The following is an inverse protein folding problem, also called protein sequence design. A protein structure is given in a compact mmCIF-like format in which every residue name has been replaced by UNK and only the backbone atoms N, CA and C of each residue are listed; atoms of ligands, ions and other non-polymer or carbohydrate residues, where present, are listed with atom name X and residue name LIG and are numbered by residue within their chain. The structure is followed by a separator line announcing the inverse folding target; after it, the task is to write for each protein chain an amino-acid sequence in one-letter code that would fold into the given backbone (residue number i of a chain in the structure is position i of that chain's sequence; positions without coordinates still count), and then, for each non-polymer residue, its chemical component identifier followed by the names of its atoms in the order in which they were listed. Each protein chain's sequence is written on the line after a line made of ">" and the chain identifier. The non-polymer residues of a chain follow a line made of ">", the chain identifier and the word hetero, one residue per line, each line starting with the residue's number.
data_IF_302029957472
#
_entry.id   IF_302029957472
#
_cell.length_a   1.000
_cell.length_b   1.000
_cell.length_c   1.000
_cell.angle_alpha   90.00
_cell.angle_beta   90.00
_cell.angle_gamma   90.00
#
_symmetry.space_group_name_H-M   'P 1'
#
loop_
_entity.id
_entity.type
_entity.pdbx_description
1 polymer ?
#
# COMPACT_ATOMS: atom_id res chain seq x y z
N UNK A 1 70.38 9.37 28.13
CA UNK A 1 71.17 9.69 26.99
C UNK A 1 70.31 8.53 26.22
N UNK A 2 69.77 9.05 25.31
CA UNK A 2 70.03 9.49 23.95
C UNK A 2 70.49 8.45 22.93
N UNK A 3 70.70 8.45 21.80
CA UNK A 3 69.12 8.78 20.39
C UNK A 3 68.64 7.95 19.82
N UNK A 4 67.89 7.58 19.49
CA UNK A 4 66.92 8.20 18.21
C UNK A 4 67.43 8.65 16.73
N UNK A 5 66.93 7.64 15.70
CA UNK A 5 66.96 7.89 14.40
C UNK A 5 65.90 6.73 13.59
N UNK A 6 64.94 7.15 13.07
CA UNK A 6 64.57 7.99 11.71
C UNK A 6 65.16 7.40 10.87
N UNK A 7 64.31 7.25 9.34
CA UNK A 7 63.09 7.75 9.04
C UNK A 7 62.40 6.27 8.10
N UNK A 8 61.76 6.48 8.01
CA UNK A 8 60.30 6.93 7.02
C UNK A 8 58.75 6.13 6.84
N UNK A 9 57.98 6.58 6.86
CA UNK A 9 57.58 8.31 5.84
C UNK A 9 57.68 7.91 4.57
N UNK A 10 56.49 8.23 3.63
CA UNK A 10 56.07 8.92 2.91
C UNK A 10 54.67 9.67 2.70
N UNK A 11 55.05 11.28 1.90
CA UNK A 11 53.79 12.01 1.81
C UNK A 11 52.65 11.44 0.70
N UNK A 12 51.68 12.28 0.58
CA UNK A 12 51.99 13.26 0.31
C UNK A 12 49.96 14.02 0.51
N UNK A 13 50.08 15.58 1.10
CA UNK A 13 50.79 16.70 1.49
C UNK A 13 49.42 17.60 2.14
N UNK A 14 49.66 18.33 3.15
CA UNK A 14 48.66 19.68 3.47
C UNK A 14 49.34 20.79 2.24
N UNK A 15 48.32 21.83 2.20
CA UNK A 15 48.63 22.88 1.72
C UNK A 15 47.69 24.08 2.75
N UNK A 16 48.18 25.05 3.42
CA UNK A 16 47.76 25.99 4.23
C UNK A 16 47.00 26.97 3.85
N UNK A 17 45.49 27.29 4.23
CA UNK A 17 44.68 28.25 3.55
C UNK A 17 43.23 28.81 3.88
N UNK A 18 43.89 29.08 4.95
CA UNK A 18 42.45 30.51 5.90
C UNK A 18 41.21 29.82 6.30
N UNK A 19 41.13 29.65 7.71
CA UNK A 19 39.93 29.69 8.45
C UNK A 19 38.90 30.78 7.85
N UNK A 20 37.85 30.07 7.58
CA UNK A 20 37.28 31.46 7.29
C UNK A 20 35.33 30.99 7.77
N UNK A 21 34.79 30.95 9.04
CA UNK A 21 33.69 30.57 9.46
C UNK A 21 34.02 30.60 10.55
N UNK A 22 33.64 32.64 11.39
CA UNK A 22 33.07 32.84 12.90
C UNK A 22 31.40 32.30 12.50
N UNK A 23 31.28 32.03 13.57
CA UNK A 23 29.62 31.59 14.22
C UNK A 23 28.77 32.54 14.33
N UNK A 24 29.19 34.34 13.96
CA UNK A 24 28.90 35.04 14.48
C UNK A 24 28.75 36.07 13.44
N UNK A 25 28.41 36.09 12.53
CA UNK A 25 27.20 37.02 11.69
C UNK A 25 26.58 36.47 10.42
N UNK A 26 25.46 36.01 10.43
CA UNK A 26 24.37 35.39 8.81
C UNK A 26 22.86 36.06 9.87
N UNK A 27 22.41 37.23 10.44
CA UNK A 27 21.22 37.99 10.58
C UNK A 27 20.51 38.00 9.55
N UNK A 28 19.85 37.27 9.22
CA UNK A 28 18.55 37.80 8.14
C UNK A 28 19.14 37.12 6.64
N UNK A 29 18.82 35.52 6.60
CA UNK A 29 17.51 35.22 5.42
C UNK A 29 17.10 33.66 5.82
N UNK A 30 16.37 33.57 6.74
CA UNK A 30 15.51 32.35 7.20
C UNK A 30 14.82 32.24 5.74
N UNK A 31 15.45 31.01 4.42
CA UNK A 31 15.16 30.77 3.56
C UNK A 31 14.40 29.16 4.00
N UNK A 32 12.99 29.14 4.39
CA UNK A 32 12.65 27.43 4.63
C UNK A 32 12.48 26.71 3.21
N UNK A 33 13.63 25.49 3.35
CA UNK A 33 13.94 25.48 1.94
C UNK A 33 12.18 23.88 2.05
N UNK A 34 11.01 24.21 2.78
CA UNK A 34 10.09 23.70 2.70
C UNK A 34 9.40 23.61 1.27
N UNK A 35 9.19 22.54 0.48
CA UNK A 35 8.60 22.06 -0.77
C UNK A 35 6.98 22.79 -0.06
N UNK A 36 6.42 23.74 0.02
CA UNK A 36 5.27 23.93 0.76
C UNK A 36 4.04 22.69 0.30
N UNK A 37 3.76 22.59 -0.99
CA UNK A 37 2.61 22.02 -1.61
C UNK A 37 2.54 20.89 -1.28
N UNK A 38 3.51 20.07 -1.01
CA UNK A 38 3.37 18.45 -1.15
C UNK A 38 3.07 18.17 0.19
N UNK A 39 3.43 18.71 1.47
CA UNK A 39 3.05 18.28 2.48
C UNK A 39 1.13 18.92 3.09
N UNK A 40 1.17 20.13 2.60
CA UNK A 40 -0.27 20.45 2.84
C UNK A 40 -1.04 19.21 1.77
N UNK A 41 -0.54 18.67 0.99
CA UNK A 41 -1.75 17.92 0.09
C UNK A 41 -1.70 16.65 0.98
N UNK A 42 -0.28 16.30 1.66
CA UNK A 42 -0.67 14.97 2.28
C UNK A 42 -1.35 15.07 3.22
N UNK A 43 -1.23 15.93 4.31
CA UNK A 43 -2.16 16.62 5.25
C UNK A 43 -3.68 16.60 4.70
N UNK A 44 -4.00 17.17 3.96
CA UNK A 44 -5.22 17.18 3.56
C UNK A 44 -5.64 15.85 3.04
N UNK A 45 -4.99 15.31 2.20
CA UNK A 45 -5.24 13.68 1.59
C UNK A 45 -5.37 12.56 3.15
N UNK A 46 -4.26 13.20 4.13
CA UNK A 46 -4.71 12.12 5.41
C UNK A 46 -5.59 12.61 6.26
N UNK A 47 -5.98 13.56 6.15
CA UNK A 47 -7.46 14.07 7.03
C UNK A 47 -8.49 13.99 6.48
N UNK A 48 -8.36 13.60 5.11
CA UNK A 48 -9.71 12.84 4.43
C UNK A 48 -10.09 11.60 4.20
N UNK A 49 -8.85 10.90 4.04
CA UNK A 49 -9.14 9.41 4.56
C UNK A 49 -9.40 8.93 5.69
N UNK A 50 -8.90 9.80 6.77
CA UNK A 50 -9.45 9.67 8.01
C UNK A 50 -10.72 10.20 8.56
N UNK A 51 -11.46 10.74 7.59
CA UNK A 51 -13.26 10.91 7.76
C UNK A 51 -13.77 9.69 7.22
N UNK A 52 -13.03 9.38 6.28
CA UNK A 52 -13.55 8.16 5.61
C UNK A 52 -13.46 6.71 6.40
N UNK A 53 -12.11 6.61 6.87
CA UNK A 53 -12.19 5.24 7.77
C UNK A 53 -13.25 5.67 8.97
N UNK A 54 -13.48 6.77 9.61
CA UNK A 54 -13.96 6.92 10.74
C UNK A 54 -15.31 6.95 10.62
N UNK A 55 -15.99 7.23 9.54
CA UNK A 55 -17.30 6.97 8.91
C UNK A 55 -17.79 5.81 8.51
N UNK A 56 -17.03 4.96 7.93
CA UNK A 56 -16.89 3.48 7.67
C UNK A 56 -16.97 2.74 9.46
N UNK A 57 -16.32 2.88 9.96
CA UNK A 57 -16.31 2.35 11.23
C UNK A 57 -17.67 2.95 12.32
N UNK A 58 -18.26 4.25 12.03
CA UNK A 58 -19.26 4.38 12.87
C UNK A 58 -20.73 3.65 12.06
N UNK A 59 -20.87 3.91 10.58
CA UNK A 59 -21.54 2.14 9.66
C UNK A 59 -21.19 0.77 9.99
N UNK A 60 -20.12 0.57 10.85
CA UNK A 60 -19.77 -1.07 11.21
C UNK A 60 -19.37 -1.73 9.86
N UNK A 61 -19.04 -0.95 8.93
CA UNK A 61 -18.83 -1.07 7.27
C UNK A 61 -17.46 -1.69 7.03
N UNK A 62 -16.65 -2.38 7.07
CA UNK A 62 -15.61 -3.11 6.58
C UNK A 62 -14.69 -2.74 4.65
N UNK A 63 -14.16 -2.06 4.81
CA UNK A 63 -13.56 -1.53 3.42
C UNK A 63 -13.80 -3.15 2.53
N UNK A 64 -13.51 -4.49 3.26
CA UNK A 64 -13.30 -5.40 2.76
C UNK A 64 -15.03 -5.86 1.90
N UNK A 65 -16.16 -5.56 2.69
CA UNK A 65 -17.38 -5.99 2.73
C UNK A 65 -17.19 -5.14 1.18
N UNK A 66 -17.05 -3.83 0.93
CA UNK A 66 -17.60 -2.62 0.26
C UNK A 66 -16.83 -3.13 -1.38
N UNK A 67 -15.42 -3.54 -0.92
CA UNK A 67 -14.72 -4.50 -2.49
C UNK A 67 -15.55 -6.03 -2.66
N UNK A 68 -16.09 -6.29 -1.74
CA UNK A 68 -16.93 -7.78 -2.28
C UNK A 68 -17.98 -7.29 -2.65
N UNK A 69 -18.61 -6.28 -2.42
CA UNK A 69 -20.00 -5.76 -3.23
C UNK A 69 -19.52 -5.30 -4.23
N UNK A 70 -18.90 -4.61 -4.21
CA UNK A 70 -18.50 -4.06 -5.90
C UNK A 70 -18.09 -5.07 -7.08
N UNK A 71 -17.36 -5.97 -6.72
CA UNK A 71 -17.08 -7.27 -7.34
C UNK A 71 -18.30 -8.22 -7.69
N UNK A 72 -19.00 -8.47 -6.73
CA UNK A 72 -20.52 -8.88 -7.14
C UNK A 72 -21.43 -8.23 -7.81
N UNK A 73 -21.42 -6.69 -7.95
CA UNK A 73 -21.96 -5.80 -8.62
C UNK A 73 -21.07 -5.79 -10.25
N UNK A 74 -20.21 -6.30 -10.51
CA UNK A 74 -18.77 -6.14 -11.84
C UNK A 74 -19.49 -7.24 -12.64
N UNK A 75 -19.80 -8.61 -11.42
CA UNK A 75 -20.05 -10.04 -11.91
C UNK A 75 -21.44 -10.24 -12.54
N UNK A 76 -22.27 -9.49 -11.89
CA UNK A 76 -23.95 -9.50 -12.18
C UNK A 76 -24.07 -8.63 -13.43
N UNK A 77 -23.49 -7.80 -13.16
CA UNK A 77 -23.82 -6.53 -14.70
C UNK A 77 -22.80 -7.76 -15.88
N UNK A 78 -21.60 -7.83 -15.61
CA UNK A 78 -20.87 -8.71 -16.52
C UNK A 78 -21.80 -10.21 -17.22
N UNK A 79 -22.00 -10.92 -16.33
CA UNK A 79 -23.28 -11.79 -16.73
C UNK A 79 -24.80 -11.89 -17.41
N UNK A 80 -25.26 -10.62 -16.92
CA UNK A 80 -26.43 -9.65 -17.63
C UNK A 80 -25.83 -9.62 -19.27
N UNK A 81 -24.97 -9.43 -19.45
CA UNK A 81 -24.07 -8.90 -21.15
C UNK A 81 -23.36 -10.09 -21.23
N UNK A 82 -23.06 -10.87 -20.85
CA UNK A 82 -22.43 -12.26 -21.41
C UNK A 82 -23.74 -13.04 -21.95
N UNK A 83 -24.57 -13.76 -21.35
CA UNK A 83 -26.34 -13.85 -21.90
C UNK A 83 -26.68 -13.55 -22.49
N UNK A 84 -26.56 -11.88 -22.87
CA UNK A 84 -27.25 -11.25 -24.07
C UNK A 84 -26.38 -10.89 -25.54
N UNK A 85 -24.66 -11.55 -25.16
CA UNK A 85 -23.91 -11.25 -26.66
C UNK A 85 -23.94 -12.87 -26.95
N UNK A 86 -24.91 -13.61 -26.78
CA UNK A 86 -25.15 -14.85 -27.28
C UNK A 86 -24.89 -15.15 -28.93
N UNK A 87 -24.05 -14.68 -29.48
CA UNK A 87 -24.36 -14.72 -31.20
C UNK A 87 -22.86 -14.21 -31.76
N UNK A 88 -22.39 -14.68 -32.75
CA UNK A 88 -21.13 -14.75 -33.38
C UNK A 88 -21.08 -13.14 -33.87
N UNK A 89 -22.33 -12.55 -34.23
CA UNK A 89 -21.78 -10.85 -34.18
C UNK A 89 -21.51 -9.72 -33.13
N UNK A 90 -21.66 -10.28 -31.89
CA UNK A 90 -20.83 -9.08 -30.74
C UNK A 90 -19.89 -10.39 -29.78
N UNK A 91 -18.91 -10.71 -30.52
CA UNK A 91 -17.71 -11.54 -30.25
C UNK A 91 -17.11 -10.46 -28.94
N UNK A 92 -16.65 -8.92 -29.31
CA UNK A 92 -15.93 -8.01 -28.12
C UNK A 92 -16.64 -8.24 -27.17
N UNK A 93 -18.07 -7.98 -26.91
CA UNK A 93 -18.95 -8.03 -25.50
C UNK A 93 -18.77 -9.58 -24.80
N UNK A 94 -18.75 -10.37 -25.61
CA UNK A 94 -18.61 -11.70 -25.33
C UNK A 94 -17.49 -12.34 -24.85
N UNK A 95 -16.20 -11.60 -25.03
CA UNK A 95 -14.84 -11.27 -25.00
C UNK A 95 -14.61 -10.43 -23.29
N UNK A 96 -14.92 -9.19 -23.44
CA UNK A 96 -15.06 -8.29 -22.28
C UNK A 96 -16.12 -8.24 -20.98
N UNK A 97 -17.17 -9.17 -21.12
CA UNK A 97 -17.53 -9.73 -20.20
C UNK A 97 -17.45 -11.01 -19.61
N UNK A 98 -17.24 -12.04 -20.51
CA UNK A 98 -16.12 -13.19 -20.21
C UNK A 98 -14.58 -12.57 -19.06
N UNK A 99 -14.13 -11.54 -19.32
CA UNK A 99 -12.97 -11.01 -18.46
C UNK A 99 -13.69 -10.29 -17.24
N UNK A 100 -14.41 -9.50 -17.55
CA UNK A 100 -15.15 -9.00 -15.98
C UNK A 100 -16.02 -10.10 -15.48
N UNK A 101 -16.48 -11.34 -15.78
CA UNK A 101 -16.81 -12.35 -14.89
C UNK A 101 -15.54 -12.83 -14.35
N UNK A 102 -14.67 -13.31 -14.71
CA UNK A 102 -13.29 -13.84 -14.14
C UNK A 102 -12.51 -12.87 -13.40
N UNK A 103 -12.53 -12.05 -13.55
CA UNK A 103 -11.72 -10.92 -12.92
C UNK A 103 -12.73 -10.27 -11.33
N UNK A 104 -13.57 -9.95 -11.72
CA UNK A 104 -14.90 -10.08 -10.79
C UNK A 104 -14.90 -10.87 -9.74
N UNK A 105 -14.65 -12.55 -10.17
CA UNK A 105 -14.66 -13.73 -9.37
C UNK A 105 -13.29 -13.91 -8.59
N UNK A 106 -12.39 -13.26 -9.15
CA UNK A 106 -11.26 -13.14 -8.25
C UNK A 106 -10.80 -12.45 -7.02
N UNK A 107 -11.37 -10.70 -7.46
CA UNK A 107 -11.65 -10.24 -6.25
C UNK A 107 -12.86 -10.59 -5.16
N UNK A 108 -13.85 -11.27 -5.39
CA UNK A 108 -14.78 -11.87 -4.64
C UNK A 108 -14.39 -12.81 -3.91
N UNK A 109 -13.43 -13.73 -4.56
CA UNK A 109 -12.41 -14.74 -3.89
C UNK A 109 -11.58 -13.88 -2.32
N UNK A 110 -10.61 -12.92 -3.08
CA UNK A 110 -9.98 -12.18 -2.11
C UNK A 110 -10.88 -11.71 -1.04
N UNK A 111 -11.99 -10.91 -1.44
CA UNK A 111 -12.64 -10.25 -0.30
C UNK A 111 -14.08 -10.99 0.55
N UNK A 112 -13.74 -11.90 0.06
CA UNK A 112 -15.32 -12.94 0.73
C UNK A 112 -15.54 -12.70 2.26
N UNK A 113 -16.38 -12.12 3.07
CA UNK A 113 -15.97 -12.66 4.45
C UNK A 113 -16.32 -13.61 5.50
N UNK A 114 -16.04 -13.36 6.48
CA UNK A 114 -15.89 -14.49 7.21
C UNK A 114 -14.81 -15.58 6.99
N UNK A 115 -14.30 -15.54 5.95
CA UNK A 115 -12.69 -16.33 6.16
C UNK A 115 -13.05 -17.68 5.77
N UNK A 116 -13.89 -18.59 4.62
CA UNK A 116 -14.22 -20.09 4.40
C UNK A 116 -13.48 -19.98 3.75
N UNK A 117 -12.83 -21.56 4.94
CA UNK A 117 -11.94 -22.27 4.50
C UNK A 117 -12.08 -23.01 3.05
N UNK A 118 -12.57 -23.19 2.36
CA UNK A 118 -12.36 -23.25 0.73
C UNK A 118 -11.79 -21.79 0.24
N UNK A 119 -12.07 -20.78 0.35
CA UNK A 119 -11.66 -19.88 -0.60
C UNK A 119 -9.74 -19.68 -0.20
N UNK A 120 -9.80 -20.36 1.14
CA UNK A 120 -8.27 -20.11 1.64
C UNK A 120 -7.19 -20.49 0.22
N UNK A 121 -7.48 -22.13 -0.21
CA UNK A 121 -6.87 -22.64 -0.95
C UNK A 121 -6.78 -21.56 -2.26
N UNK A 122 -7.98 -20.92 -2.91
CA UNK A 122 -7.75 -20.04 -4.11
C UNK A 122 -7.41 -18.84 -4.11
N UNK A 123 -7.41 -18.48 -2.11
CA UNK A 123 -6.24 -17.12 -2.15
C UNK A 123 -5.28 -17.37 -2.10
N UNK A 124 -4.38 -18.27 -1.92
CA UNK A 124 -2.82 -18.65 -1.80
C UNK A 124 -2.41 -18.57 -3.32
N UNK A 125 -3.59 -19.39 -3.62
CA UNK A 125 -2.72 -19.06 -5.75
C UNK A 125 -3.10 -18.04 -6.24
N UNK A 126 -3.99 -17.02 -5.42
CA UNK A 126 -3.92 -15.75 -6.66
C UNK A 126 -2.99 -14.85 -5.75
N UNK A 127 -2.76 -14.84 -4.59
CA UNK A 127 -1.58 -14.37 -4.05
C UNK A 127 -0.08 -14.60 -4.69
N UNK A 128 0.07 -16.25 -5.06
CA UNK A 128 1.17 -16.37 -5.31
C UNK A 128 1.34 -15.81 -7.31
N UNK A 129 0.33 -15.69 -7.74
CA UNK A 129 -0.23 -15.17 -9.26
C UNK A 129 -0.08 -13.74 -9.53
N UNK A 130 -0.83 -12.63 -8.64
CA UNK A 130 -1.40 -11.56 -8.70
C UNK A 130 -1.23 -10.81 -7.59
N UNK A 131 0.05 -10.93 -6.87
CA UNK A 131 0.18 -9.81 -6.01
C UNK A 131 0.34 -8.37 -6.15
N UNK A 132 -0.12 -7.68 -7.38
CA UNK A 132 -0.80 -6.70 -7.16
C UNK A 132 -2.16 -6.43 -6.76
N UNK A 133 -2.55 -7.57 -6.79
CA UNK A 133 -3.97 -7.17 -6.39
C UNK A 133 -4.55 -7.84 -4.86
N UNK A 134 -3.07 -8.09 -4.39
CA UNK A 134 -3.66 -8.21 -2.63
C UNK A 134 -3.10 -7.21 -1.87
N UNK A 135 -2.65 -6.28 -2.74
CA UNK A 135 -1.98 -4.77 -2.03
C UNK A 135 -3.77 -3.95 -2.20
N UNK A 136 -3.76 -2.89 -0.98
CA UNK A 136 -4.80 -2.33 -1.58
C UNK A 136 -5.02 -1.19 -2.39
N UNK A 137 -3.73 -0.50 -2.46
CA UNK A 137 -3.85 0.46 -3.73
C UNK A 137 -4.33 -0.36 -5.11
N UNK A 138 -3.05 -1.87 -5.43
CA UNK A 138 -3.19 -2.14 -6.85
C UNK A 138 -4.61 -3.11 -7.05
N UNK A 139 -5.07 -3.46 -6.19
CA UNK A 139 -6.73 -3.55 -6.06
C UNK A 139 -8.03 -2.61 -6.00
N UNK A 140 -7.59 -1.46 -5.32
CA UNK A 140 -8.58 -0.47 -5.78
C UNK A 140 -8.64 -0.32 -7.25
N UNK A 141 -6.89 0.26 -7.61
CA UNK A 141 -7.18 0.47 -9.43
C UNK A 141 -7.54 -0.68 -9.92
N UNK A 142 -7.42 -1.95 -9.84
CA UNK A 142 -7.80 -2.61 -10.37
C UNK A 142 -9.44 -2.83 -10.55
N UNK A 143 -10.26 -2.60 -9.26
CA UNK A 143 -11.23 -1.97 -9.40
C UNK A 143 -12.13 -0.98 -10.30
N UNK A 144 -11.17 0.50 -9.89
CA UNK A 144 -11.50 1.05 -11.10
C UNK A 144 -11.31 1.04 -12.84
N UNK A 145 -10.59 0.21 -13.24
CA UNK A 145 -10.47 -0.40 -14.37
C UNK A 145 -11.61 -1.24 -14.42
N UNK A 146 -11.87 -2.32 -13.72
CA UNK A 146 -12.70 -3.41 -14.07
C UNK A 146 -15.10 -2.12 -14.22
N UNK A 147 -14.61 -1.10 -13.21
CA UNK A 147 -15.81 -0.22 -13.36
C UNK A 147 -15.69 0.38 -14.79
N UNK A 148 -14.58 1.06 -14.94
CA UNK A 148 -14.59 1.48 -16.21
C UNK A 148 -14.98 0.69 -17.55
N UNK A 149 -14.23 -0.49 -17.34
CA UNK A 149 -14.73 -1.60 -18.74
C UNK A 149 -16.15 -1.95 -18.46
N UNK A 150 -16.53 -1.93 -17.27
CA UNK A 150 -17.98 -2.23 -16.86
C UNK A 150 -18.82 -0.81 -17.79
N UNK A 151 -18.55 -0.08 -17.79
CA UNK A 151 -19.51 1.20 -18.42
C UNK A 151 -19.44 1.09 -20.26
N UNK A 152 -18.09 0.51 -20.65
CA UNK A 152 -18.08 0.24 -21.90
C UNK A 152 -18.71 -0.63 -22.32
N UNK A 153 -19.01 -1.59 -21.43
CA UNK A 153 -19.68 -3.10 -21.92
C UNK A 153 -21.39 -2.61 -22.16
N UNK A 154 -21.59 -1.66 -21.21
CA UNK A 154 -22.81 -1.61 -20.85
C UNK A 154 -23.12 -0.73 -21.97
N UNK A 155 -22.41 0.39 -21.91
CA UNK A 155 -22.96 1.27 -23.38
C UNK A 155 -22.60 0.78 -24.80
N UNK A 156 -21.66 -0.57 -24.81
CA UNK A 156 -21.75 -1.50 -26.48
C UNK A 156 -22.67 -2.08 -26.47
N UNK A 157 -23.65 -2.44 -25.83
CA UNK A 157 -24.67 -3.18 -26.30
C UNK A 157 -25.93 -2.47 -27.18
N UNK A 158 -25.95 -3.22 -28.24
CA UNK A 158 -26.45 -2.67 -29.41
C UNK A 158 -27.91 -2.49 -29.35
N UNK A 159 -28.59 -2.76 -28.15
CA UNK A 159 -30.02 -2.90 -27.43
C UNK A 159 -30.28 -3.04 -26.11
N UNK A 160 -30.23 -1.91 -25.34
CA UNK A 160 -30.26 -1.34 -24.12
C UNK A 160 -31.36 -0.79 -23.37
N UNK A 161 -32.88 -1.02 -23.28
CA UNK A 161 -33.83 -0.25 -22.56
C UNK A 161 -33.17 0.52 -21.49
N UNK A 162 -33.12 1.91 -21.16
CA UNK A 162 -33.21 3.18 -20.66
C UNK A 162 -32.84 2.71 -19.31
N UNK A 163 -33.55 1.54 -18.57
CA UNK A 163 -33.71 1.34 -17.31
C UNK A 163 -32.32 0.30 -16.76
N UNK A 164 -32.16 0.17 -17.75
CA UNK A 164 -30.63 -0.94 -17.74
C UNK A 164 -29.00 0.06 -17.85
N UNK A 165 -29.30 1.06 -18.87
CA UNK A 165 -28.23 1.98 -18.78
C UNK A 165 -28.29 3.22 -17.26
N UNK A 166 -29.28 2.93 -16.66
CA UNK A 166 -29.73 3.92 -15.55
C UNK A 166 -28.83 2.93 -14.60
N UNK A 167 -29.11 1.51 -14.69
CA UNK A 167 -28.54 0.80 -13.50
C UNK A 167 -27.17 0.43 -13.72
N UNK A 168 -26.80 0.51 -14.88
CA UNK A 168 -24.99 0.43 -15.78
C UNK A 168 -24.66 1.13 -15.03
N UNK A 169 -24.74 2.57 -15.19
CA UNK A 169 -23.74 3.87 -14.99
C UNK A 169 -24.07 3.93 -13.47
N UNK A 170 -25.42 3.67 -12.64
CA UNK A 170 -25.42 3.38 -11.07
C UNK A 170 -24.51 3.00 -10.51
N UNK A 171 -24.33 1.54 -10.69
CA UNK A 171 -23.62 0.51 -10.75
C UNK A 171 -22.16 0.59 -10.54
N UNK A 172 -21.42 1.23 -11.71
CA UNK A 172 -20.49 1.39 -11.87
C UNK A 172 -19.70 2.35 -11.43
N UNK A 173 -20.01 3.69 -10.54
CA UNK A 173 -20.57 4.92 -10.26
C UNK A 173 -20.03 4.17 -8.33
N UNK A 174 -20.64 3.47 -8.76
CA UNK A 174 -20.50 3.24 -6.96
C UNK A 174 -19.66 2.15 -7.03
N UNK A 175 -19.11 1.61 -7.49
CA UNK A 175 -17.92 0.28 -8.05
C UNK A 175 -16.80 1.86 -7.74
N UNK A 176 -16.69 2.65 -8.89
CA UNK A 176 -15.56 3.70 -8.75
C UNK A 176 -15.80 4.50 -7.53
N UNK A 177 -16.60 4.54 -6.56
CA UNK A 177 -16.32 5.52 -5.49
C UNK A 177 -15.83 4.39 -4.67
N UNK A 178 -16.13 2.96 -4.18
CA UNK A 178 -15.74 2.11 -3.24
C UNK A 178 -14.15 2.33 -3.93
N UNK A 179 -14.04 2.14 -5.32
CA UNK A 179 -12.52 2.14 -5.18
C UNK A 179 -11.35 3.48 -4.78
N UNK A 180 -12.05 4.77 -5.54
CA UNK A 180 -11.28 6.09 -4.98
C UNK A 180 -11.39 5.92 -3.22
N UNK A 181 -12.88 5.34 -2.64
CA UNK A 181 -12.26 5.44 -0.94
C UNK A 181 -11.24 4.47 -0.57
N UNK A 182 -11.32 3.27 -1.29
CA UNK A 182 -10.56 2.41 -1.11
C UNK A 182 -8.77 2.73 -1.15
N UNK A 183 -8.59 3.37 -2.34
CA UNK A 183 -7.44 4.10 -2.63
C UNK A 183 -6.87 4.87 -2.01
N UNK A 184 -7.91 6.20 -1.32
CA UNK A 184 -7.01 7.00 -0.21
C UNK A 184 -6.76 6.72 0.91
N UNK A 185 -7.72 5.32 1.50
CA UNK A 185 -7.40 4.56 2.52
C UNK A 185 -6.02 3.85 2.00
N UNK A 186 -5.37 3.38 1.62
CA UNK A 186 -4.83 2.57 1.19
C UNK A 186 -3.11 3.56 1.09
N UNK A 187 -3.33 5.08 0.42
CA UNK A 187 -2.09 5.84 0.50
C UNK A 187 -2.22 6.47 2.47
N UNK A 188 -3.33 6.74 2.65
CA UNK A 188 -3.36 6.95 3.98
C UNK A 188 -2.16 5.93 4.83
N UNK A 189 -2.80 4.76 4.55
CA UNK A 189 -1.92 3.59 5.87
C UNK A 189 -0.57 3.65 4.75
N UNK A 190 -0.35 4.06 3.81
CA UNK A 190 1.30 3.60 3.27
C UNK A 190 1.77 5.37 3.83
N UNK A 191 1.57 5.93 4.00
CA UNK A 191 2.40 7.33 4.43
C UNK A 191 2.41 7.22 6.04
N UNK A 192 1.33 6.47 6.63
CA UNK A 192 1.41 6.02 8.44
C UNK A 192 2.28 5.11 8.74
N UNK A 193 2.91 4.37 7.32
CA UNK A 193 3.99 3.61 7.72
C UNK A 193 5.33 4.02 7.09
N UNK A 194 5.51 5.05 6.10
CA UNK A 194 6.61 5.46 5.51
C UNK A 194 6.82 6.20 7.31
N UNK A 195 6.17 7.01 7.39
CA UNK A 195 6.63 7.88 8.95
C UNK A 195 7.08 7.48 9.75
N UNK A 196 6.38 5.58 10.26
CA UNK A 196 7.24 5.04 11.16
C UNK A 196 8.27 4.79 10.58
N UNK A 197 8.87 4.68 9.23
CA UNK A 197 10.24 4.04 9.00
C UNK A 197 11.00 5.75 8.86
N UNK A 198 10.56 6.23 8.56
CA UNK A 198 11.48 7.69 8.52
C UNK A 198 11.75 7.95 10.20
N UNK A 199 11.09 7.99 11.29
CA UNK A 199 11.57 7.76 12.63
C UNK A 199 12.24 6.72 12.99
N UNK A 200 11.78 5.26 12.59
CA UNK A 200 13.17 4.26 12.85
C UNK A 200 14.54 4.81 12.47
N UNK A 201 14.42 5.06 10.80
CA UNK A 201 15.70 5.44 10.74
C UNK A 201 16.35 6.45 11.27
N UNK A 202 15.78 7.42 11.46
CA UNK A 202 16.34 8.87 12.00
C UNK A 202 16.81 8.16 13.63
N UNK A 203 16.35 7.49 14.63
CA UNK A 203 16.28 7.19 15.77
C UNK A 203 17.30 6.20 15.59
N UNK A 204 17.81 5.43 14.73
CA UNK A 204 18.47 4.37 14.92
C UNK A 204 20.05 4.55 13.71
N UNK A 205 20.04 6.05 13.46
CA UNK A 205 21.12 6.65 12.82
C UNK A 205 21.48 5.57 11.70
N UNK A 206 20.65 5.00 10.92
CA UNK A 206 21.31 4.30 10.22
C UNK A 206 21.28 2.80 10.29
N UNK A 207 21.62 2.53 11.78
CA UNK A 207 21.51 1.18 12.46
C UNK A 207 20.65 0.56 12.45
N UNK A 208 19.66 0.51 11.47
CA UNK A 208 18.11 0.11 11.49
C UNK A 208 18.46 -1.50 11.96
N UNK A 209 19.63 -2.29 11.71
CA UNK A 209 19.68 -4.20 11.58
C UNK A 209 19.94 -4.47 12.90
N UNK A 210 20.81 -3.53 13.61
CA UNK A 210 20.78 -3.87 14.98
C UNK A 210 19.63 -3.36 16.29
N UNK A 211 18.44 -2.35 15.38
CA UNK A 211 17.08 -2.37 15.44
C UNK A 211 16.09 -3.61 15.56
N UNK A 212 16.51 -4.09 14.19
CA UNK A 212 15.96 -5.34 13.77
C UNK A 212 15.99 -6.38 14.66
N UNK A 213 16.90 -6.69 15.03
CA UNK A 213 17.47 -7.97 15.91
C UNK A 213 17.35 -7.76 17.42
N UNK A 214 16.81 -6.84 18.33
CA UNK A 214 16.32 -6.41 19.11
C UNK A 214 15.32 -6.36 19.60
N UNK A 215 14.34 -6.60 18.63
CA UNK A 215 12.89 -7.12 18.82
C UNK A 215 12.36 -8.34 18.13
N UNK A 216 13.18 -9.20 16.97
CA UNK A 216 12.07 -10.00 16.75
C UNK A 216 13.18 -11.34 17.56
N UNK A 217 13.17 -11.69 18.32
CA UNK A 217 13.52 -12.40 19.26
C UNK A 217 12.38 -13.60 19.57
N UNK A 218 10.95 -13.70 19.52
CA UNK A 218 9.91 -14.64 19.44
C UNK A 218 10.67 -16.04 18.64
N UNK A 219 10.59 -15.74 17.51
CA UNK A 219 11.37 -16.48 16.47
C UNK A 219 12.22 -16.52 15.10
N UNK A 220 13.32 -16.72 15.51
CA UNK A 220 14.62 -16.42 14.90
C UNK A 220 14.22 -17.25 13.41
N UNK A 221 13.72 -18.42 13.37
CA UNK A 221 14.02 -18.36 11.99
C UNK A 221 12.93 -18.22 11.11
N UNK A 222 11.49 -17.94 11.45
CA UNK A 222 10.34 -17.40 10.81
C UNK A 222 10.68 -15.74 10.78
N UNK A 223 11.46 -14.88 11.65
CA UNK A 223 11.73 -13.21 11.89
C UNK A 223 10.48 -12.86 12.59
N UNK A 224 10.67 -11.36 12.62
CA UNK A 224 9.73 -10.82 13.50
C UNK A 224 8.35 -10.42 12.35
N UNK A 225 7.83 -10.83 13.76
CA UNK A 225 6.05 -11.04 14.13
C UNK A 225 5.24 -9.96 14.20
N UNK A 226 4.05 -10.18 14.23
CA UNK A 226 3.23 -8.86 13.62
C UNK A 226 2.88 -7.90 14.76
N UNK A 227 3.16 -8.32 16.50
CA UNK A 227 3.20 -7.90 17.80
C UNK A 227 4.64 -7.38 17.56
N UNK A 228 6.29 -8.18 17.56
CA UNK A 228 7.08 -7.29 17.30
C UNK A 228 7.26 -6.28 16.83
N UNK A 229 6.49 -6.08 15.46
CA UNK A 229 6.87 -5.03 14.63
C UNK A 229 5.87 -3.82 14.93
N UNK A 230 5.02 -4.06 15.69
CA UNK A 230 4.40 -3.06 16.26
C UNK A 230 4.57 -2.65 17.43
N UNK A 231 5.24 -3.45 18.37
CA UNK A 231 5.70 -2.70 19.40
C UNK A 231 7.40 -2.17 19.04
N UNK A 232 8.20 -2.52 17.98
CA UNK A 232 9.02 -1.77 17.59
C UNK A 232 8.74 -0.23 17.05
N UNK A 233 7.31 -0.25 16.42
CA UNK A 233 7.28 1.00 16.04
C UNK A 233 6.14 1.89 17.47
N UNK A 234 5.70 1.56 18.21
CA UNK A 234 5.25 1.87 19.60
C UNK A 234 6.63 2.53 20.09
N UNK A 235 7.65 1.65 20.69
CA UNK A 235 8.57 2.27 21.25
C UNK A 235 9.89 3.41 20.32
N UNK A 236 9.93 3.35 19.42
CA UNK A 236 10.89 4.01 18.82
C UNK A 236 9.39 5.35 18.58
N UNK A 237 8.08 5.62 17.82
CA UNK A 237 7.36 6.70 18.14
C UNK A 237 6.70 7.46 19.31
N UNK A 238 7.22 6.98 20.37
CA UNK A 238 6.96 7.18 21.84
C UNK A 238 5.37 6.77 21.79
N UNK A 239 4.85 5.64 21.35
CA UNK A 239 3.34 5.05 21.55
C UNK A 239 2.51 6.10 20.40
N UNK A 240 3.01 6.70 19.52
CA UNK A 240 1.97 7.51 18.76
C UNK A 240 1.70 6.71 17.25
N UNK A 241 2.48 5.84 17.06
CA UNK A 241 2.38 4.97 15.79
C UNK A 241 1.95 3.77 16.46
N UNK A 242 0.95 3.45 16.58
CA UNK A 242 0.29 1.78 16.38
C UNK A 242 -0.59 1.47 15.68
N UNK A 243 -0.11 0.39 15.08
CA UNK A 243 -1.66 -0.23 13.91
C UNK A 243 -2.27 -1.27 14.74
N UNK A 244 -3.52 -1.51 14.28
CA UNK A 244 -4.54 -2.43 14.66
C UNK A 244 -4.38 -3.51 14.11
N UNK A 245 -4.76 -5.12 14.31
CA UNK A 245 -4.35 -6.49 13.79
C UNK A 245 -4.41 -6.60 11.91
N UNK A 246 -5.71 -5.44 11.70
CA UNK A 246 -6.34 -5.28 10.57
C UNK A 246 -4.92 -4.48 9.67
N UNK A 247 -4.60 -3.69 10.01
CA UNK A 247 -3.78 -2.89 9.45
C UNK A 247 -2.26 -3.64 9.32
N UNK A 248 -1.53 -4.20 10.28
CA UNK A 248 -0.40 -5.31 10.46
C UNK A 248 -0.68 -6.14 9.36
N UNK A 249 -1.85 -6.94 9.09
CA UNK A 249 -1.98 -8.33 7.98
C UNK A 249 -1.93 -7.06 6.69
N UNK A 250 -2.58 -5.94 6.14
CA UNK A 250 -1.70 -4.80 5.00
C UNK A 250 -0.45 -5.09 5.12
N UNK A 251 -0.07 -4.70 6.31
CA UNK A 251 1.91 -4.31 5.86
C UNK A 251 2.56 -5.58 6.13
N UNK A 252 2.29 -6.42 6.16
CA UNK A 252 2.96 -7.83 6.34
C UNK A 252 2.65 -8.48 4.86
N UNK A 253 1.20 -8.15 4.33
CA UNK A 253 1.41 -9.10 3.12
C UNK A 253 1.93 -8.07 2.09
N UNK A 254 2.15 -6.88 2.14
CA UNK A 254 3.43 -6.44 1.18
C UNK A 254 5.02 -6.61 1.59
N UNK A 255 5.13 -6.51 2.63
CA UNK A 255 6.55 -6.25 3.42
C UNK A 255 7.52 -8.43 2.95
N UNK A 256 6.15 -9.09 3.49
CA UNK A 256 6.66 -10.42 3.93
C UNK A 256 6.31 -11.29 2.32
N UNK A 257 7.81 -11.50 1.63
CA UNK A 257 7.40 -11.42 0.01
C UNK A 257 7.11 -13.28 0.38
N UNK A 258 7.08 -14.03 1.26
CA UNK A 258 7.09 -15.95 1.50
C UNK A 258 5.68 -16.00 1.81
N UNK A 259 4.82 -15.11 2.66
CA UNK A 259 3.38 -15.36 2.92
C UNK A 259 3.43 -15.95 4.47
N UNK A 260 4.22 -16.08 5.18
CA UNK A 260 4.51 -16.61 6.14
C UNK A 260 4.05 -16.53 7.73
N UNK A 261 3.59 -14.67 7.36
CA UNK A 261 3.27 -13.36 8.77
C UNK A 261 4.47 -13.41 9.57
N UNK A 262 5.80 -13.32 8.81
CA UNK A 262 6.68 -12.83 9.56
C UNK A 262 7.80 -11.85 8.59
N UNK A 263 8.75 -11.20 9.27
CA UNK A 263 9.16 -10.04 8.41
C UNK A 263 10.82 -10.89 8.37
N UNK A 264 11.70 -11.29 7.24
CA UNK A 264 13.39 -11.46 7.49
C UNK A 264 13.93 -10.14 7.69
N UNK A 265 14.94 -10.63 8.51
CA UNK A 265 16.25 -9.11 8.37
C UNK A 265 16.60 -8.58 6.65
N UNK A 266 16.27 -9.49 5.96
CA UNK A 266 16.84 -8.98 4.43
C UNK A 266 15.47 -8.23 4.09
N UNK A 267 13.95 -8.79 4.49
CA UNK A 267 12.89 -7.72 4.10
C UNK A 267 12.87 -6.65 4.41
N UNK A 268 13.13 -6.38 6.18
CA UNK A 268 13.37 -5.43 6.39
C UNK A 268 14.38 -4.56 6.15
N UNK A 269 15.43 -5.17 5.97
CA UNK A 269 16.60 -4.27 5.23
C UNK A 269 16.20 -3.14 3.85
N UNK A 270 15.30 -4.42 2.92
CA UNK A 270 14.91 -3.72 1.50
C UNK A 270 13.89 -2.51 2.02
N UNK A 271 13.14 -2.97 2.92
CA UNK A 271 11.81 -1.72 3.19
C UNK A 271 12.70 -0.66 4.08
N UNK A 272 13.36 -0.63 4.47
CA UNK A 272 14.53 0.29 5.09
C UNK A 272 15.21 1.39 4.01
N UNK A 273 15.85 0.37 3.52
CA UNK A 273 16.33 1.23 2.49
C UNK A 273 15.89 1.71 1.41
N UNK A 274 14.46 1.00 0.89
CA UNK A 274 14.13 1.15 -0.34
C UNK A 274 13.40 2.14 -0.15
N UNK A 275 12.25 2.75 -1.46
CA UNK A 275 11.85 3.52 -1.94
C UNK A 275 10.29 3.61 -0.79
N UNK A 276 9.23 4.48 -0.55
CA UNK A 276 8.12 4.46 -0.36
C UNK A 276 7.04 3.13 -0.69
N UNK A 277 6.72 2.68 0.19
CA UNK A 277 6.03 1.20 0.37
C UNK A 277 4.45 1.74 -0.09
N UNK A 278 4.19 1.69 -1.32
CA UNK A 278 2.63 1.48 -1.32
C UNK A 278 1.86 -0.25 -0.68
N UNK A 279 0.46 0.12 0.02
CA UNK A 279 -0.21 -0.72 0.55
C UNK A 279 -1.42 -1.71 0.02
#
# INVERSE_FOLDING_TARGET
>A
MIETESLHNYGYAEVPGRSFYDPEETNGLDIPLTVPNVTQFSDQMESGAARLEQTLEMLNLRYQTLFFLAAVIIVANAVFTFLRCFGFTELPGLLLSTFLITNGLIIMILDVPGTPRWAAKYRRHIRKNMRFLTRLTGKSIWLSVLGAATVVTVKSSRSVGALRLVFGMLSSLFVFGVSLAGFLIAIRKSFRLEKAKSIIKDTSKGAYIDCYRKYALGDPDHGMQFEEFNRMCADHTSGRLQFDIVDLYIIFNVLDEHQKCAINEREFYEWMAGSIVFL
#
